data_IF_697900942931
#
_entry.id   IF_697900942931
#
_cell.length_a   1.000
_cell.length_b   1.000
_cell.length_c   1.000
_cell.angle_alpha   90.00
_cell.angle_beta   90.00
_cell.angle_gamma   90.00
#
_symmetry.space_group_name_H-M   'P 1'
#
loop_
_entity.id
_entity.type
_entity.pdbx_description
1 polymer ?
#
# COMPACT_ATOMS: atom_id res chain seq x y z
N UNK A 1 16.44 -5.50 -23.43
CA UNK A 1 14.86 -5.90 -21.80
C UNK A 1 15.17 -5.49 -20.46
N UNK A 2 16.65 -6.42 -19.96
CA UNK A 2 17.10 -5.75 -18.99
C UNK A 2 17.67 -4.62 -18.29
N UNK A 3 18.47 -3.95 -19.00
CA UNK A 3 18.42 -2.31 -19.42
C UNK A 3 16.83 -1.52 -18.80
N UNK A 4 16.09 -2.09 -19.67
CA UNK A 4 14.66 -1.19 -19.63
C UNK A 4 14.37 -1.48 -18.49
N UNK A 5 14.10 -2.76 -18.16
CA UNK A 5 12.96 -2.88 -16.77
C UNK A 5 13.73 -2.56 -15.60
N UNK A 6 15.45 -2.72 -15.39
CA UNK A 6 16.00 -2.70 -14.40
C UNK A 6 16.53 -1.02 -14.01
N UNK A 7 17.02 -0.48 -15.14
CA UNK A 7 17.99 0.72 -15.24
C UNK A 7 17.22 1.96 -15.70
N UNK A 8 16.25 1.50 -16.39
CA UNK A 8 15.78 2.80 -16.85
C UNK A 8 14.04 3.08 -16.17
N UNK A 9 13.58 2.12 -16.13
CA UNK A 9 12.07 2.26 -15.29
C UNK A 9 12.27 2.35 -14.19
N UNK A 10 12.58 2.18 -12.98
CA UNK A 10 12.33 2.90 -11.94
C UNK A 10 12.69 4.29 -11.66
N UNK A 11 13.85 4.49 -12.64
CA UNK A 11 13.70 6.43 -12.06
C UNK A 11 12.96 6.86 -13.21
N UNK A 12 12.40 6.52 -14.13
CA UNK A 12 10.83 7.10 -15.18
C UNK A 12 9.74 7.00 -14.07
N UNK A 13 9.40 5.87 -13.48
CA UNK A 13 8.42 5.88 -12.45
C UNK A 13 8.70 7.16 -10.91
N UNK A 14 9.63 7.12 -10.57
CA UNK A 14 9.73 8.21 -9.37
C UNK A 14 9.60 9.30 -10.19
N UNK A 15 10.53 9.58 -11.12
CA UNK A 15 9.93 11.14 -12.21
C UNK A 15 8.37 11.49 -12.32
N UNK A 16 7.61 10.21 -12.73
CA UNK A 16 6.13 10.54 -12.79
C UNK A 16 5.39 10.56 -11.89
N UNK A 17 5.98 9.90 -10.22
CA UNK A 17 5.51 9.99 -9.18
C UNK A 17 5.90 11.09 -9.03
N UNK A 18 6.74 11.74 -8.69
CA UNK A 18 7.11 13.35 -8.26
C UNK A 18 6.37 14.38 -8.87
N UNK A 19 7.05 14.12 -9.91
CA UNK A 19 6.33 15.22 -10.91
C UNK A 19 5.22 15.85 -11.59
N UNK A 20 4.19 14.00 -10.77
CA UNK A 20 3.02 14.12 -11.05
C UNK A 20 2.37 14.61 -9.97
N UNK A 21 2.69 14.21 -8.75
CA UNK A 21 2.21 14.59 -7.72
C UNK A 21 2.41 16.32 -7.22
N UNK A 22 3.15 16.72 -7.57
CA UNK A 22 3.63 18.39 -7.56
C UNK A 22 2.71 18.85 -8.19
N UNK A 23 2.59 18.34 -9.85
CA UNK A 23 1.28 19.30 -10.41
C UNK A 23 0.15 19.01 -9.97
N UNK A 24 -0.40 17.83 -9.14
CA UNK A 24 -2.01 17.56 -8.96
C UNK A 24 -1.86 18.63 -7.86
N UNK A 25 -0.48 18.74 -7.11
CA UNK A 25 -0.38 19.79 -5.88
C UNK A 25 -0.89 20.99 -6.01
N UNK A 26 -0.40 21.71 -7.40
CA UNK A 26 -0.44 22.76 -7.64
C UNK A 26 -1.77 23.66 -8.46
N UNK A 27 -2.16 22.34 -9.00
CA UNK A 27 -3.23 22.54 -10.36
C UNK A 27 -4.90 21.87 -9.82
N UNK A 28 -4.63 20.55 -9.29
CA UNK A 28 -5.99 20.10 -8.65
C UNK A 28 -6.07 19.77 -7.00
N UNK A 29 -6.26 20.87 -6.15
CA UNK A 29 -6.35 20.84 -5.02
C UNK A 29 -7.44 19.86 -4.08
N UNK A 30 -8.44 20.73 -4.75
CA UNK A 30 -10.05 20.34 -4.52
C UNK A 30 -9.96 18.32 -4.92
N UNK A 31 -9.83 18.24 -6.27
CA UNK A 31 -9.30 16.63 -6.12
C UNK A 31 -8.21 15.81 -5.52
N UNK A 32 -7.94 16.50 -4.44
CA UNK A 32 -6.94 15.54 -3.46
C UNK A 32 -8.00 15.60 -2.13
N UNK A 33 -8.54 14.62 -2.04
CA UNK A 33 -9.12 13.80 -1.35
C UNK A 33 -8.76 12.27 -0.62
N UNK A 34 -9.20 11.50 0.19
CA UNK A 34 -8.94 10.75 0.20
C UNK A 34 -10.67 9.72 -0.33
N UNK A 35 -11.90 10.56 -0.70
CA UNK A 35 -13.16 10.12 -1.25
C UNK A 35 -13.65 8.93 -0.66
N UNK A 36 -13.47 9.17 0.61
CA UNK A 36 -14.28 8.56 1.90
C UNK A 36 -15.72 7.73 1.45
N UNK A 37 -16.00 6.91 1.21
CA UNK A 37 -17.41 5.85 1.27
C UNK A 37 -18.11 5.55 2.40
N UNK A 38 -17.52 5.79 3.40
CA UNK A 38 -18.22 5.01 4.40
C UNK A 38 -19.72 5.65 4.69
N UNK A 39 -19.86 6.87 4.59
CA UNK A 39 -21.15 7.89 4.74
C UNK A 39 -22.26 6.65 4.21
N UNK A 40 -22.08 5.77 2.73
CA UNK A 40 -22.83 5.05 2.10
C UNK A 40 -22.51 3.72 2.67
N UNK A 41 -22.02 3.35 3.16
CA UNK A 41 -21.82 1.71 4.14
C UNK A 41 -20.53 1.66 5.00
N UNK A 42 -20.59 1.50 6.25
CA UNK A 42 -19.47 1.81 7.51
C UNK A 42 -19.55 0.34 7.99
N UNK A 43 -20.23 -0.66 8.09
CA UNK A 43 -20.74 -1.79 8.99
C UNK A 43 -19.36 -2.88 8.42
N UNK A 44 -19.15 -2.70 7.02
CA UNK A 44 -17.95 -3.59 6.56
C UNK A 44 -17.04 -2.94 6.15
N UNK A 45 -17.32 -1.70 6.38
CA UNK A 45 -15.78 -0.71 6.17
C UNK A 45 -14.85 -0.24 7.44
N UNK A 46 -15.94 -0.62 8.59
CA UNK A 46 -14.96 -0.21 9.94
C UNK A 46 -14.04 -1.72 10.38
N UNK A 47 -14.47 -2.95 9.54
CA UNK A 47 -13.18 -3.99 9.77
C UNK A 47 -12.29 -3.64 8.80
N UNK A 48 -13.14 -4.03 7.30
CA UNK A 48 -11.86 -4.05 6.32
C UNK A 48 -10.89 -2.98 6.26
N UNK A 49 -11.17 -1.46 6.49
CA UNK A 49 -10.59 -0.66 6.37
C UNK A 49 -9.69 -0.65 6.98
N UNK A 50 -9.65 -0.75 8.55
CA UNK A 50 -7.97 -1.37 9.44
C UNK A 50 -7.46 -2.23 8.83
N UNK A 51 -7.96 -3.13 8.52
CA UNK A 51 -7.02 -4.60 8.19
C UNK A 51 -6.79 -4.45 6.98
N UNK A 52 -6.86 -3.73 5.81
CA UNK A 52 -6.19 -3.29 4.81
C UNK A 52 -5.50 -1.96 5.64
N UNK A 53 -5.29 -1.22 6.20
CA UNK A 53 -4.31 -0.28 6.34
C UNK A 53 -3.23 -0.64 7.36
N UNK A 54 -4.03 -1.36 8.53
CA UNK A 54 -2.57 -1.90 9.37
C UNK A 54 -1.31 -2.66 8.57
N UNK A 55 -2.43 -3.67 7.86
CA UNK A 55 -1.91 -4.68 6.80
C UNK A 55 -0.69 -3.97 6.34
N UNK A 56 -1.11 -3.00 5.21
CA UNK A 56 -0.38 -2.57 3.98
C UNK A 56 0.29 -1.75 4.90
N UNK A 57 0.07 -1.36 6.01
CA UNK A 57 1.59 0.11 6.76
C UNK A 57 2.46 -0.61 7.47
N UNK A 58 2.32 -2.26 7.74
CA UNK A 58 3.39 -3.13 8.33
C UNK A 58 4.01 -3.06 7.06
N UNK A 59 3.36 -4.03 6.26
CA UNK A 59 3.94 -4.42 5.04
C UNK A 59 5.25 -3.17 4.46
N UNK A 60 4.30 -2.21 3.97
CA UNK A 60 5.74 -0.57 3.68
C UNK A 60 6.73 -0.64 5.04
N UNK A 61 6.58 -0.84 6.10
CA UNK A 61 7.66 -0.63 7.25
C UNK A 61 8.64 -1.64 6.58
N UNK A 62 8.04 -3.29 6.96
CA UNK A 62 8.52 -4.38 6.84
C UNK A 62 9.85 -3.98 5.54
N UNK A 63 8.98 -3.49 4.27
CA UNK A 63 10.10 -3.14 3.27
C UNK A 63 11.08 -2.12 3.20
N UNK A 64 10.87 -1.31 3.70
CA UNK A 64 11.55 0.23 4.23
C UNK A 64 12.52 -0.05 4.95
N UNK A 65 12.65 -1.14 6.27
CA UNK A 65 13.45 -1.54 7.11
C UNK A 65 14.65 -2.87 6.39
N UNK A 66 13.61 -3.23 5.60
CA UNK A 66 13.85 -4.67 4.90
C UNK A 66 15.08 -3.77 3.52
N UNK A 67 14.80 -3.31 3.02
CA UNK A 67 15.79 -2.65 2.08
C UNK A 67 16.64 -1.19 2.42
N UNK A 68 16.34 -0.54 3.35
CA UNK A 68 16.77 0.40 3.74
C UNK A 68 17.82 0.30 4.62
N UNK A 69 17.82 -0.46 5.78
CA UNK A 69 18.44 -0.80 6.83
C UNK A 69 19.69 -1.68 6.56
N UNK A 70 21.18 -0.94 6.44
CA UNK A 70 22.04 -1.89 6.09
C UNK A 70 22.70 -2.89 7.24
N UNK A 71 22.85 -4.35 6.69
CA UNK A 71 23.46 -5.72 7.18
C UNK A 71 23.93 -4.96 8.77
N UNK A 72 24.83 -4.14 8.19
CA UNK A 72 26.09 -3.62 9.49
C UNK A 72 25.84 -3.14 10.56
N UNK A 73 24.60 -2.19 10.64
CA UNK A 73 23.68 -1.32 11.28
C UNK A 73 22.76 -2.91 12.74
N UNK A 74 22.49 -4.07 12.13
CA UNK A 74 21.46 -4.73 12.11
C UNK A 74 22.92 -6.20 13.29
N UNK A 75 24.16 -6.04 12.76
CA UNK A 75 24.97 -6.54 13.26
C UNK A 75 25.38 -5.69 14.39
N UNK A 76 25.96 -4.49 14.41
CA UNK A 76 26.03 -3.88 15.41
C UNK A 76 24.71 -4.17 16.72
N UNK A 77 24.53 -4.65 16.75
CA UNK A 77 22.98 -4.45 17.91
C UNK A 77 22.71 -5.57 17.87
N UNK A 78 24.06 -6.94 17.40
CA UNK A 78 23.33 -8.06 17.47
C UNK A 78 22.23 -8.97 16.86
N UNK A 79 21.61 -8.57 16.31
CA UNK A 79 20.96 -8.65 15.43
C UNK A 79 21.11 -10.17 14.53
N UNK A 80 21.37 -11.40 14.98
CA UNK A 80 21.23 -12.31 14.05
C UNK A 80 20.23 -12.79 12.53
N UNK A 81 21.19 -12.76 11.51
CA UNK A 81 20.39 -12.59 9.93
C UNK A 81 19.56 -13.33 10.62
N UNK A 82 19.35 -14.85 10.71
CA UNK A 82 18.52 -15.75 10.52
C UNK A 82 17.35 -14.93 11.63
N UNK A 83 17.74 -14.67 12.58
CA UNK A 83 16.48 -14.52 13.05
C UNK A 83 15.79 -13.10 12.55
N UNK A 84 16.57 -12.19 11.86
CA UNK A 84 15.88 -11.53 10.94
C UNK A 84 15.14 -11.47 9.57
N UNK A 85 15.72 -12.70 9.03
CA UNK A 85 14.92 -13.25 7.94
C UNK A 85 13.99 -13.93 8.27
N UNK A 86 13.77 -14.66 9.24
CA UNK A 86 12.50 -15.52 9.71
C UNK A 86 11.43 -14.57 10.07
N UNK A 87 11.48 -13.15 11.18
CA UNK A 87 10.87 -11.93 11.20
C UNK A 87 10.37 -11.41 10.07
N UNK A 88 10.85 -11.59 9.29
CA UNK A 88 10.95 -11.02 7.43
C UNK A 88 10.42 -11.67 7.17
N UNK A 89 10.41 -12.81 7.14
CA UNK A 89 8.98 -13.88 6.12
C UNK A 89 7.80 -14.14 7.45
N UNK A 90 7.68 -14.45 8.32
CA UNK A 90 6.99 -14.83 9.09
C UNK A 90 5.94 -13.64 9.53
N UNK A 91 6.65 -12.36 9.87
CA UNK A 91 6.08 -10.92 10.25
C UNK A 91 5.14 -10.18 8.91
N UNK A 92 5.99 -10.20 7.56
CA UNK A 92 5.68 -9.82 5.92
C UNK A 92 4.75 -10.52 5.92
N UNK A 93 4.40 -12.22 5.60
CA UNK A 93 3.37 -13.12 5.77
C UNK A 93 2.05 -12.66 6.16
N UNK A 94 2.12 -12.84 7.23
CA UNK A 94 1.16 -12.63 8.56
C UNK A 94 0.64 -10.86 7.90
N UNK A 95 1.72 -9.95 8.18
CA UNK A 95 1.00 -8.77 7.55
C UNK A 95 0.42 -8.41 6.01
N UNK A 96 0.86 -9.34 5.24
CA UNK A 96 0.04 -9.44 4.01
C UNK A 96 -0.86 -10.14 3.82
N UNK A 97 -1.13 -11.04 4.31
CA UNK A 97 -2.26 -12.15 4.00
C UNK A 97 -3.59 -10.55 5.46
N UNK A 98 -3.10 -10.13 6.08
CA UNK A 98 -4.54 -9.19 6.68
C UNK A 98 -4.47 -8.13 5.58
N UNK A 99 -3.22 -7.77 5.00
CA UNK A 99 -3.74 -6.44 4.23
C UNK A 99 -4.35 -7.00 2.27
N UNK A 100 -3.92 -8.35 2.34
CA UNK A 100 -4.82 -9.00 1.06
C UNK A 100 -5.91 -9.44 1.93
N UNK A 101 -6.54 -9.99 3.19
CA UNK A 101 -7.88 -10.13 3.04
C UNK A 101 -8.70 -9.04 3.35
N UNK A 102 -8.36 -7.29 3.82
CA UNK A 102 -8.81 -6.15 4.00
C UNK A 102 -9.08 -5.49 2.49
N UNK A 103 -8.20 -5.72 1.48
CA UNK A 103 -8.38 -5.48 0.47
C UNK A 103 -9.81 -5.95 -0.57
N UNK A 104 -9.93 -7.78 -0.19
CA UNK A 104 -10.51 -8.51 -0.48
C UNK A 104 -11.88 -8.27 -0.79
N UNK A 105 -11.93 -7.98 0.93
CA UNK A 105 -13.58 -7.43 1.67
C UNK A 105 -13.61 -5.80 1.04
N UNK A 106 -12.63 -5.17 0.83
CA UNK A 106 -13.32 -3.27 0.31
C UNK A 106 -13.28 -3.75 -1.40
N UNK A 107 -13.04 -4.62 -1.86
CA UNK A 107 -13.35 -4.91 -3.51
C UNK A 107 -14.83 -5.39 -3.35
N UNK A 108 -15.28 -7.06 -2.27
CA UNK A 108 -16.38 -7.18 -2.36
C UNK A 108 -17.27 -6.33 -1.82
N UNK A 109 -16.90 -5.10 -0.97
CA UNK A 109 -18.12 -4.04 -0.41
C UNK A 109 -18.38 -2.90 -1.69
N UNK A 110 -17.15 -2.82 -2.68
CA UNK A 110 -16.94 -2.15 -3.45
C UNK A 110 -18.45 -2.04 -4.97
N UNK A 111 -18.28 -3.56 -4.93
CA UNK A 111 -18.84 -4.56 -6.14
C UNK A 111 -20.14 -4.73 -5.73
N UNK A 112 -20.71 -5.09 -4.20
CA UNK A 112 -22.18 -5.59 -4.12
C UNK A 112 -23.20 -4.67 -3.09
N UNK A 113 -22.50 -3.69 -2.82
CA UNK A 113 -22.82 -2.44 -2.31
C UNK A 113 -23.42 -1.55 -3.00
N UNK A 114 -24.50 -1.35 -3.44
CA UNK A 114 -24.97 -0.86 -4.42
C UNK A 114 -25.06 1.13 -4.28
N UNK A 115 -25.24 1.18 -2.86
CA UNK A 115 -24.96 3.02 -2.67
C UNK A 115 -23.26 3.54 -3.10
N UNK A 116 -22.76 2.02 -2.42
CA UNK A 116 -21.15 2.24 -2.65
C UNK A 116 -20.64 2.24 -4.20
N UNK A 117 -21.00 1.35 -4.88
CA UNK A 117 -20.77 0.59 -6.13
C UNK A 117 -21.58 2.27 -7.22
N UNK A 118 -22.69 2.71 -6.61
CA UNK A 118 -22.55 4.34 -7.42
C UNK A 118 -21.79 5.14 -7.50
N UNK A 119 -21.33 5.43 -5.98
CA UNK A 119 -20.70 6.39 -6.15
C UNK A 119 -18.93 6.21 -6.35
N UNK A 120 -18.89 4.71 -7.60
CA UNK A 120 -17.36 4.33 -7.50
C UNK A 120 -16.84 4.88 -8.69
N UNK A 121 -16.36 5.12 -8.90
CA UNK A 121 -15.24 5.73 -10.39
C UNK A 121 -14.73 4.59 -10.67
N UNK A 122 -14.07 4.75 -12.38
CA UNK A 122 -13.07 3.85 -12.92
C UNK A 122 -11.93 4.22 -12.24
N UNK A 123 -11.34 5.09 -11.73
CA UNK A 123 -10.18 5.18 -11.01
C UNK A 123 -10.44 4.32 -9.96
N UNK A 124 -11.58 4.01 -9.47
CA UNK A 124 -11.05 3.41 -7.42
C UNK A 124 -11.47 1.90 -8.00
N UNK A 125 -11.72 1.49 -9.09
CA UNK A 125 -11.36 0.25 -9.53
C UNK A 125 -10.25 -0.65 -10.19
N UNK A 126 -9.86 0.10 -11.05
CA UNK A 126 -8.10 -0.09 -11.59
C UNK A 126 -6.57 0.46 -10.85
N UNK A 127 -6.92 1.31 -10.41
CA UNK A 127 -6.05 1.48 -8.94
C UNK A 127 -6.17 1.34 -7.92
#
# INVERSE_FOLDING_TARGET
MRTLLWGVLPYVMFALLVSGTVWRWRYDQFGWTTRSSEIYESKILKIASPMFHYGILFVLAGHLLGLFVPAAWTDAIGVDEHVYQLFSLYGGTVAGAVAVAGIAMLLYRRRFRAPVFRATTANDKLM
#
